data_IF_754592097548
#
_entry.id   IF_754592097548
#
_cell.length_a   1.000
_cell.length_b   1.000
_cell.length_c   1.000
_cell.angle_alpha   90.00
_cell.angle_beta   90.00
_cell.angle_gamma   90.00
#
_symmetry.space_group_name_H-M   'P 1'
#
loop_
_entity.id
_entity.type
_entity.pdbx_description
1 polymer ?
#
# COMPACT_ATOMS: atom_id res chain seq x y z
N UNK A 1 -28.71 43.82 -30.83
CA UNK A 1 -28.33 43.63 -29.52
C UNK A 1 -27.11 42.87 -29.06
N UNK A 2 -26.23 43.75 -28.73
CA UNK A 2 -24.72 43.40 -28.19
C UNK A 2 -24.58 42.43 -26.77
N UNK A 3 -23.86 41.21 -27.16
CA UNK A 3 -24.03 40.29 -25.95
C UNK A 3 -22.79 40.87 -24.72
N UNK A 4 -23.12 41.63 -23.37
CA UNK A 4 -22.57 42.17 -22.38
C UNK A 4 -21.61 41.15 -21.88
N UNK A 5 -20.10 41.32 -22.01
CA UNK A 5 -18.81 40.29 -21.59
C UNK A 5 -19.23 40.78 -20.50
N UNK A 6 -19.51 39.83 -19.23
CA UNK A 6 -19.13 40.42 -17.80
C UNK A 6 -17.79 40.18 -17.23
N UNK A 7 -17.29 41.61 -17.08
CA UNK A 7 -15.67 41.45 -16.74
C UNK A 7 -15.74 41.10 -14.99
N UNK A 8 -15.36 39.84 -14.50
CA UNK A 8 -15.21 39.54 -13.41
C UNK A 8 -14.31 40.56 -12.61
N UNK A 9 -14.41 40.37 -11.53
CA UNK A 9 -13.78 41.42 -10.83
C UNK A 9 -12.53 40.98 -9.76
N UNK A 10 -11.13 41.58 -9.86
CA UNK A 10 -10.03 40.84 -9.41
C UNK A 10 -10.01 39.77 -7.99
N UNK A 11 -10.65 40.77 -7.27
CA UNK A 11 -11.37 39.33 -5.96
C UNK A 11 -11.87 38.22 -6.42
N UNK A 12 -13.07 38.46 -7.14
CA UNK A 12 -13.51 36.96 -8.19
C UNK A 12 -12.76 35.83 -8.79
N UNK A 13 -11.70 36.28 -9.81
CA UNK A 13 -10.48 36.37 -10.59
C UNK A 13 -9.55 35.69 -9.25
N UNK A 14 -9.18 35.74 -8.64
CA UNK A 14 -8.37 35.78 -7.67
C UNK A 14 -8.87 34.33 -6.60
N UNK A 15 -10.25 34.64 -6.59
CA UNK A 15 -11.30 32.88 -5.82
C UNK A 15 -11.40 31.86 -6.90
N UNK A 16 -11.15 32.06 -8.19
CA UNK A 16 -11.72 30.98 -9.10
C UNK A 16 -10.11 30.93 -9.51
N UNK A 17 -8.89 31.46 -9.66
CA UNK A 17 -7.73 30.85 -9.91
C UNK A 17 -7.50 30.18 -8.79
N UNK A 18 -7.39 30.45 -7.09
CA UNK A 18 -7.04 30.12 -5.90
C UNK A 18 -7.80 28.39 -6.30
N UNK A 19 -9.02 28.54 -6.32
CA UNK A 19 -10.09 27.32 -6.79
C UNK A 19 -9.43 26.26 -6.90
N UNK A 20 -8.80 26.71 -8.80
CA UNK A 20 -8.60 26.06 -9.61
C UNK A 20 -7.20 24.97 -9.31
N UNK A 21 -6.29 26.28 -8.55
CA UNK A 21 -4.95 25.51 -8.15
C UNK A 21 -5.06 24.44 -6.90
N UNK A 22 -6.13 24.08 -6.38
CA UNK A 22 -6.54 23.03 -5.57
C UNK A 22 -7.42 21.91 -6.21
N UNK A 23 -7.27 22.33 -7.39
CA UNK A 23 -8.22 21.09 -8.43
C UNK A 23 -7.06 20.06 -8.20
N UNK A 24 -6.96 18.24 -8.08
CA UNK A 24 -6.63 17.97 -8.37
C UNK A 24 -6.10 17.95 -9.64
N UNK A 25 -7.19 17.76 -10.81
CA UNK A 25 -7.00 17.47 -11.84
C UNK A 25 -6.03 19.10 -12.74
N UNK A 26 -5.79 19.71 -12.30
CA UNK A 26 -5.07 21.03 -12.48
C UNK A 26 -4.22 20.58 -12.12
N UNK A 27 -3.70 19.97 -10.72
CA UNK A 27 -1.96 20.06 -10.42
C UNK A 27 -1.52 18.95 -11.42
N UNK A 28 -2.43 18.17 -11.44
CA UNK A 28 -1.68 16.55 -12.16
C UNK A 28 -1.60 17.32 -14.07
N UNK A 29 -2.29 17.85 -14.66
CA UNK A 29 -2.67 18.09 -15.74
C UNK A 29 -1.50 19.07 -15.76
N UNK A 30 -1.15 20.00 -14.99
CA UNK A 30 0.47 21.21 -15.25
C UNK A 30 1.65 20.07 -15.02
N UNK A 31 1.47 19.39 -14.07
CA UNK A 31 2.71 18.39 -14.30
C UNK A 31 2.82 17.40 -15.60
N UNK A 32 1.58 16.57 -15.95
CA UNK A 32 1.92 15.71 -17.13
C UNK A 32 2.50 16.73 -18.31
N UNK A 33 1.72 17.75 -18.38
CA UNK A 33 2.33 19.00 -19.88
C UNK A 33 3.89 19.37 -19.68
N UNK A 34 4.03 19.38 -18.27
CA UNK A 34 5.59 19.85 -18.28
C UNK A 34 6.60 18.47 -18.68
N UNK A 35 6.36 17.01 -18.16
CA UNK A 35 6.82 15.99 -18.26
C UNK A 35 6.40 15.37 -20.01
N UNK A 36 5.53 15.31 -20.18
CA UNK A 36 4.71 14.68 -21.45
C UNK A 36 4.99 15.34 -22.58
N UNK A 37 6.13 16.16 -22.46
CA UNK A 37 6.64 17.24 -24.32
C UNK A 37 6.84 16.06 -24.87
N UNK A 38 7.84 14.95 -24.38
CA UNK A 38 8.06 13.71 -25.67
C UNK A 38 6.93 13.22 -26.50
N UNK A 39 5.38 12.85 -25.67
CA UNK A 39 4.74 12.88 -26.92
C UNK A 39 3.80 13.65 -27.32
N UNK A 40 4.57 15.07 -27.37
CA UNK A 40 4.10 16.34 -28.57
C UNK A 40 3.39 17.15 -27.28
N UNK A 41 2.91 18.59 -28.47
CA UNK A 41 2.21 18.98 -27.79
C UNK A 41 0.95 19.11 -27.27
N UNK A 42 0.74 19.22 -25.46
CA UNK A 42 -0.29 18.67 -24.42
C UNK A 42 -1.26 19.99 -24.15
N UNK A 43 -2.21 19.90 -24.53
CA UNK A 43 -3.51 21.12 -24.22
C UNK A 43 -3.89 20.65 -22.78
N UNK A 44 -3.68 21.26 -21.83
CA UNK A 44 -3.58 21.64 -20.99
C UNK A 44 -5.33 21.30 -19.96
N UNK A 45 -6.37 21.73 -20.83
CA UNK A 45 -7.58 21.74 -21.12
C UNK A 45 -8.11 20.11 -21.23
N UNK A 46 -7.76 19.35 -22.26
CA UNK A 46 -8.12 17.74 -22.67
C UNK A 46 -7.52 17.11 -21.66
N UNK A 47 -6.34 17.19 -20.78
CA UNK A 47 -5.59 16.82 -19.63
C UNK A 47 -6.34 16.91 -18.68
N UNK A 48 -7.00 17.92 -18.16
CA UNK A 48 -7.63 17.80 -17.02
C UNK A 48 -8.70 17.49 -17.34
N UNK A 49 -9.93 17.10 -18.27
CA UNK A 49 -11.07 16.22 -18.31
C UNK A 49 -10.75 14.56 -18.60
N UNK A 50 -9.20 14.46 -18.96
CA UNK A 50 -9.03 13.43 -19.12
C UNK A 50 -8.86 12.60 -17.48
N UNK A 51 -7.66 13.54 -16.78
CA UNK A 51 -7.70 13.41 -15.68
C UNK A 51 -9.16 13.38 -14.66
N UNK A 52 -10.45 13.90 -14.85
CA UNK A 52 -11.20 14.33 -14.07
C UNK A 52 -11.82 12.48 -14.45
N UNK A 53 -11.95 12.13 -15.82
CA UNK A 53 -12.69 10.94 -16.18
C UNK A 53 -12.02 10.12 -15.37
N UNK A 54 -10.68 9.95 -15.05
CA UNK A 54 -9.42 8.92 -14.31
C UNK A 54 -9.88 8.65 -12.99
N UNK A 55 -10.55 10.12 -12.24
CA UNK A 55 -10.63 10.10 -10.79
C UNK A 55 -12.04 9.61 -10.84
N UNK A 56 -13.32 9.83 -11.55
CA UNK A 56 -14.47 9.40 -11.70
C UNK A 56 -14.54 7.69 -11.79
N UNK A 57 -13.70 7.55 -12.58
CA UNK A 57 -13.63 5.82 -12.71
C UNK A 57 -12.97 5.29 -11.65
N UNK A 58 -11.41 5.45 -11.07
CA UNK A 58 -11.04 4.96 -9.65
C UNK A 58 -12.37 5.04 -8.49
N UNK A 59 -12.84 6.10 -8.67
CA UNK A 59 -13.79 7.06 -7.51
C UNK A 59 -15.18 5.45 -7.55
N UNK A 60 -15.60 5.10 -8.78
CA UNK A 60 -16.59 4.38 -8.76
C UNK A 60 -16.04 2.98 -8.86
N UNK A 61 -14.67 2.46 -8.56
CA UNK A 61 -13.97 1.29 -8.50
C UNK A 61 -13.45 0.67 -9.97
N UNK A 62 -13.48 0.81 -10.83
CA UNK A 62 -12.68 0.73 -12.08
C UNK A 62 -11.51 1.29 -11.85
N UNK A 63 -10.43 0.02 -11.49
CA UNK A 63 -8.82 0.25 -11.26
C UNK A 63 -8.61 -0.45 -12.45
N UNK A 64 -8.71 -0.85 -13.35
CA UNK A 64 -8.32 -1.33 -14.66
C UNK A 64 -6.82 -0.54 -15.13
N UNK A 65 -7.52 0.68 -15.36
CA UNK A 65 -5.89 1.49 -15.49
C UNK A 65 -5.03 1.93 -14.48
N UNK A 66 -4.86 1.83 -13.64
CA UNK A 66 -4.24 1.73 -12.74
C UNK A 66 -3.78 0.44 -12.53
N UNK A 67 -4.06 -1.30 -12.83
CA UNK A 67 -3.66 -2.19 -12.92
C UNK A 67 -2.92 -2.15 -13.88
N UNK A 68 -2.91 -1.76 -15.40
CA UNK A 68 -2.06 -1.85 -16.51
C UNK A 68 -1.48 -0.99 -16.15
N UNK A 69 -1.32 0.64 -15.61
CA UNK A 69 -0.26 0.95 -15.24
C UNK A 69 1.12 0.73 -14.65
N UNK A 70 0.48 -0.25 -13.44
CA UNK A 70 1.00 -0.78 -12.32
C UNK A 70 1.93 -1.70 -13.15
N UNK A 71 1.42 -2.41 -14.11
CA UNK A 71 2.01 -3.86 -14.80
C UNK A 71 3.14 -3.20 -16.13
N UNK A 72 3.07 -2.31 -16.45
CA UNK A 72 3.78 -1.17 -17.63
C UNK A 72 5.10 -0.63 -16.81
N UNK A 73 4.48 -0.21 -15.47
CA UNK A 73 5.68 0.64 -14.96
C UNK A 73 6.64 -0.91 -13.91
N UNK A 74 6.07 -1.80 -13.69
CA UNK A 74 7.17 -3.13 -13.41
C UNK A 74 7.97 -3.66 -14.66
N UNK A 75 7.03 -3.65 -15.76
CA UNK A 75 7.86 -4.35 -16.80
C UNK A 75 9.37 -3.27 -17.42
N UNK A 76 9.11 -1.48 -17.40
CA UNK A 76 9.66 -0.52 -17.74
C UNK A 76 10.78 -1.36 -16.55
N UNK A 77 11.15 -1.34 -15.10
CA UNK A 77 12.13 -1.07 -13.95
C UNK A 77 12.52 -2.62 -14.22
N UNK A 78 12.16 -3.64 -14.64
CA UNK A 78 12.54 -5.11 -14.86
C UNK A 78 13.56 -4.93 -16.46
N UNK A 79 13.25 -3.61 -16.91
CA UNK A 79 14.07 -3.76 -18.21
C UNK A 79 15.14 -3.12 -17.81
N UNK A 80 15.02 -1.75 -16.90
CA UNK A 80 15.84 -1.46 -15.99
C UNK A 80 16.74 -2.11 -15.57
N UNK A 81 16.36 -3.11 -14.61
CA UNK A 81 17.58 -3.77 -14.02
C UNK A 81 18.49 -4.60 -14.94
N UNK A 82 17.58 -5.31 -16.06
CA UNK A 82 18.22 -6.18 -16.71
C UNK A 82 19.22 -5.43 -17.88
N UNK A 83 18.83 -3.80 -18.11
CA UNK A 83 19.84 -3.11 -18.86
C UNK A 83 21.39 -3.02 -17.86
N UNK A 84 20.63 -2.28 -16.91
CA UNK A 84 21.87 -1.93 -15.56
C UNK A 84 22.36 -2.79 -15.23
N UNK A 85 21.94 -3.99 -14.84
CA UNK A 85 23.05 -5.47 -14.46
C UNK A 85 23.66 -5.85 -15.72
N UNK A 86 23.06 -6.04 -17.01
CA UNK A 86 24.23 -6.29 -18.01
C UNK A 86 25.34 -5.39 -18.45
N UNK A 87 25.13 -3.91 -18.18
CA UNK A 87 26.48 -2.97 -17.91
C UNK A 87 27.10 -3.29 -16.58
N UNK A 88 27.02 -3.68 -15.66
CA UNK A 88 27.80 -3.59 -14.60
C UNK A 88 28.79 -4.35 -15.20
N UNK A 89 28.20 -5.76 -15.58
CA UNK A 89 29.39 -7.18 -15.39
C UNK A 89 30.23 -6.73 -16.98
N UNK A 90 30.04 -5.93 -17.97
CA UNK A 90 30.88 -5.46 -18.90
C UNK A 90 31.55 -4.18 -18.27
N UNK A 91 31.98 -3.83 -17.07
CA UNK A 91 32.74 -2.69 -16.29
C UNK A 91 33.55 -3.06 -15.89
N UNK A 92 34.61 -2.81 -16.21
CA UNK A 92 36.37 -2.67 -16.42
C UNK A 92 36.61 -2.26 -14.40
N UNK A 93 36.63 -0.96 -14.39
CA UNK A 93 36.26 -0.18 -13.44
C UNK A 93 35.50 -0.79 -11.77
N UNK A 94 35.67 -0.87 -11.08
CA UNK A 94 35.25 -0.82 -9.67
C UNK A 94 34.11 -0.12 -9.25
N UNK A 95 34.16 1.03 -9.51
CA UNK A 95 33.63 1.82 -9.02
C UNK A 95 32.01 2.25 -10.20
N UNK A 96 32.39 1.87 -11.46
CA UNK A 96 31.52 1.85 -12.75
C UNK A 96 30.19 0.83 -12.09
N UNK A 97 31.31 -0.74 -11.94
CA UNK A 97 30.69 -2.16 -11.68
C UNK A 97 29.51 -1.18 -10.84
N UNK A 98 30.02 -1.58 -9.44
CA UNK A 98 29.36 -0.86 -8.32
C UNK A 98 28.02 0.00 -8.58
N UNK A 99 28.24 1.10 -9.32
CA UNK A 99 27.15 2.20 -9.61
C UNK A 99 26.22 1.26 -9.92
N UNK A 100 26.43 0.71 -11.60
CA UNK A 100 25.56 0.00 -11.94
C UNK A 100 24.70 -1.29 -11.45
N UNK A 101 25.45 -1.79 -10.87
CA UNK A 101 25.07 -2.91 -9.72
C UNK A 101 23.84 -2.28 -8.84
N UNK A 102 24.06 -1.45 -8.51
CA UNK A 102 23.51 -0.65 -7.25
C UNK A 102 22.06 0.03 -7.78
N UNK A 103 22.56 0.28 -8.90
CA UNK A 103 21.18 1.28 -9.33
C UNK A 103 20.49 0.08 -10.14
N UNK A 104 20.78 -1.04 -10.53
CA UNK A 104 20.19 -2.44 -10.74
C UNK A 104 19.08 -3.22 -9.48
N UNK A 105 19.85 -3.33 -8.90
CA UNK A 105 19.22 -3.86 -7.67
C UNK A 105 18.31 -3.00 -7.06
N UNK A 106 18.40 -1.41 -7.00
CA UNK A 106 17.56 -0.53 -6.74
C UNK A 106 16.30 -0.56 -7.91
N UNK A 107 16.07 -1.03 -8.79
CA UNK A 107 15.34 -1.10 -9.57
C UNK A 107 14.73 -2.40 -9.97
N UNK A 108 15.41 -3.49 -9.24
CA UNK A 108 14.41 -4.88 -8.82
C UNK A 108 13.78 -4.63 -7.84
N UNK A 109 14.06 -3.92 -7.03
CA UNK A 109 13.31 -3.75 -5.70
C UNK A 109 12.33 -3.22 -5.91
N UNK A 110 11.99 -2.34 -7.02
CA UNK A 110 11.17 -0.83 -6.90
C UNK A 110 10.04 -1.68 -7.81
N UNK A 111 10.67 -2.87 -8.96
CA UNK A 111 9.77 -3.65 -9.64
C UNK A 111 8.77 -4.59 -8.93
N UNK A 112 9.83 -5.26 -7.99
CA UNK A 112 8.65 -5.91 -6.79
C UNK A 112 8.04 -5.32 -6.32
N UNK A 113 8.22 -3.96 -5.83
CA UNK A 113 6.98 -3.28 -4.77
C UNK A 113 5.80 -2.74 -5.62
N UNK A 114 6.40 -2.64 -6.80
CA UNK A 114 4.99 -2.19 -8.04
C UNK A 114 4.01 -3.69 -7.96
N UNK A 115 4.76 -4.86 -8.08
CA UNK A 115 4.04 -5.86 -8.33
C UNK A 115 2.99 -6.18 -6.90
N UNK A 116 3.69 -6.17 -5.84
CA UNK A 116 2.95 -5.84 -4.53
C UNK A 116 2.01 -5.01 -4.10
N UNK A 117 2.28 -3.72 -4.43
CA UNK A 117 0.93 -2.51 -4.76
C UNK A 117 -0.12 -3.08 -6.14
N UNK A 118 0.29 -3.74 -7.47
CA UNK A 118 -0.95 -4.67 -7.85
C UNK A 118 -1.48 -5.49 -6.80
N UNK A 119 -1.12 -6.45 -6.47
CA UNK A 119 -1.48 -7.72 -5.50
C UNK A 119 -1.98 -6.74 -4.54
N UNK A 120 -1.72 -6.24 -3.65
CA UNK A 120 -2.38 -5.31 -2.52
C UNK A 120 -3.64 -4.41 -3.15
N UNK A 121 -4.24 -4.03 -4.20
CA UNK A 121 -5.06 -3.47 -5.01
C UNK A 121 -6.14 -4.42 -5.32
N UNK A 122 -5.42 -5.40 -6.00
CA UNK A 122 -6.33 -6.68 -6.22
C UNK A 122 -6.78 -7.42 -4.77
N UNK A 123 -6.36 -7.66 -3.80
CA UNK A 123 -6.81 -8.05 -2.79
C UNK A 123 -5.99 -7.65 -1.68
N UNK A 124 -7.13 -6.30 -1.24
CA UNK A 124 -6.37 -5.66 -0.09
C UNK A 124 -6.32 -6.33 1.40
N UNK A 125 -5.69 -5.82 1.74
CA UNK A 125 -5.48 -6.75 3.16
C UNK A 125 -6.48 -6.58 4.27
N UNK A 126 -7.03 -7.87 5.03
CA UNK A 126 -8.18 -7.59 5.72
C UNK A 126 -7.51 -7.24 6.79
N UNK A 127 -7.72 -5.94 7.32
CA UNK A 127 -7.18 -5.36 8.81
C UNK A 127 -8.41 -5.36 9.75
N UNK A 128 -7.87 -6.78 10.28
CA UNK A 128 -9.16 -7.02 11.33
C UNK A 128 -8.66 -5.32 12.08
N UNK A 129 -9.55 -4.59 12.48
CA UNK A 129 -9.66 -3.75 13.67
C UNK A 129 -10.47 -4.01 14.61
N UNK A 130 -9.17 -4.95 15.87
CA UNK A 130 -9.51 -5.33 16.57
C UNK A 130 -10.07 -4.13 17.49
N UNK A 131 -11.64 -4.22 17.31
CA UNK A 131 -12.29 -2.72 18.24
C UNK A 131 -11.87 -2.76 20.03
N UNK A 132 -10.28 -2.31 19.99
CA UNK A 132 -10.05 -2.25 21.68
C UNK A 132 -11.28 -1.31 22.19
N UNK A 133 -12.49 -1.48 22.24
CA UNK A 133 -12.91 -0.72 23.32
C UNK A 133 -12.58 -0.43 24.60
N UNK A 134 -11.30 1.05 24.30
CA UNK A 134 -10.55 1.30 25.01
C UNK A 134 -11.41 2.12 26.17
N UNK A 135 -11.92 1.01 27.12
CA UNK A 135 -12.40 1.07 28.52
C UNK A 135 -11.47 0.69 29.60
N UNK A 136 -10.51 1.49 29.31
CA UNK A 136 -9.33 1.99 30.75
C UNK A 136 -9.78 2.02 31.31
N UNK A 137 -9.27 1.12 32.37
CA UNK A 137 -9.93 1.51 33.39
C UNK A 137 -9.35 2.35 34.70
N UNK A 138 -10.04 3.38 34.70
CA UNK A 138 -10.11 4.24 35.61
C UNK A 138 -11.01 5.40 35.92
N UNK A 139 -12.46 5.66 35.89
CA UNK A 139 -13.20 6.99 35.64
C UNK A 139 -14.57 6.55 35.37
N UNK A 140 -15.78 6.44 36.46
CA UNK A 140 -16.67 5.80 36.70
C UNK A 140 -17.57 7.07 35.23
N UNK A 141 -18.15 6.68 34.45
CA UNK A 141 -19.08 7.42 33.09
C UNK A 141 -20.30 7.75 34.21
N UNK A 142 -20.23 8.74 35.15
CA UNK A 142 -21.17 9.10 35.74
C UNK A 142 -22.36 10.35 34.90
N UNK A 143 -23.40 9.46 34.61
CA UNK A 143 -24.59 10.86 33.94
C UNK A 143 -25.56 11.19 34.87
N UNK A 144 -24.95 11.77 35.47
CA UNK A 144 -25.59 12.52 36.41
C UNK A 144 -26.66 13.66 35.99
N UNK A 145 -27.92 13.22 36.14
CA UNK A 145 -29.06 13.80 35.72
C UNK A 145 -30.22 13.19 37.07
N UNK A 146 -30.03 14.68 38.13
CA UNK A 146 -29.57 14.79 39.17
C UNK A 146 -31.07 14.36 40.35
N UNK A 147 -30.69 13.57 41.22
CA UNK A 147 -31.61 13.46 42.61
C UNK A 147 -32.52 12.43 42.39
N UNK A 148 -33.06 11.70 43.93
CA UNK A 148 -32.29 11.05 45.12
C UNK A 148 -32.86 9.87 45.25
N UNK A 149 -31.58 9.43 45.32
CA UNK A 149 -31.74 7.30 46.23
C UNK A 149 -32.83 7.38 47.54
N UNK A 150 -33.20 6.86 48.27
CA UNK A 150 -32.60 5.29 48.80
C UNK A 150 -32.56 4.35 48.76
N UNK A 151 -31.81 3.57 49.55
CA UNK A 151 -32.03 1.70 49.93
C UNK A 151 -31.97 0.93 49.42
N UNK A 152 -30.82 0.00 49.86
CA UNK A 152 -30.65 -1.64 49.92
C UNK A 152 -30.74 -2.35 49.13
N UNK A 153 -29.92 -3.03 48.28
CA UNK A 153 -29.14 -4.37 49.51
C UNK A 153 -28.03 -4.87 48.73
N UNK A 154 -26.86 -5.47 49.78
CA UNK A 154 -25.72 -6.42 49.37
C UNK A 154 -26.04 -7.08 48.20
N UNK A 155 -25.47 -6.94 46.97
CA UNK A 155 -25.57 -8.11 45.83
C UNK A 155 -24.30 -8.46 45.76
N UNK A 156 -24.18 -9.73 45.37
CA UNK A 156 -22.65 -10.73 45.46
C UNK A 156 -22.32 -10.20 44.04
N UNK A 157 -21.00 -10.09 43.95
CA UNK A 157 -20.55 -9.68 42.48
C UNK A 157 -20.09 -11.06 41.69
N UNK A 158 -21.15 -11.52 40.92
CA UNK A 158 -20.93 -12.84 40.07
C UNK A 158 -20.31 -12.09 38.92
N UNK A 159 -19.19 -12.03 38.77
CA UNK A 159 -18.79 -11.53 37.44
C UNK A 159 -18.57 -12.78 36.31
N UNK A 160 -19.60 -13.15 35.45
CA UNK A 160 -20.08 -13.60 34.58
C UNK A 160 -18.85 -13.90 33.41
N UNK A 161 -18.01 -14.16 33.02
CA UNK A 161 -16.86 -13.78 32.10
C UNK A 161 -16.97 -15.44 31.51
N UNK A 162 -17.23 -14.53 29.70
CA UNK A 162 -17.58 -14.99 28.61
C UNK A 162 -17.28 -16.97 28.73
N UNK A 163 -18.55 -17.99 28.41
CA UNK A 163 -18.28 -19.65 28.31
C UNK A 163 -17.23 -19.40 27.29
N UNK A 164 -15.88 -19.84 27.33
CA UNK A 164 -15.07 -19.96 26.68
C UNK A 164 -15.14 -21.67 26.46
N UNK A 165 -15.51 -21.84 24.96
CA UNK A 165 -15.56 -23.47 24.46
C UNK A 165 -14.84 -24.38 25.00
N UNK A 166 -14.43 -24.89 26.50
CA UNK A 166 -13.36 -25.95 26.68
C UNK A 166 -14.23 -27.63 25.69
N UNK A 167 -13.44 -27.69 25.04
CA UNK A 167 -13.52 -28.57 23.86
C UNK A 167 -12.52 -29.23 24.14
N UNK A 168 -12.61 -29.83 25.73
CA UNK A 168 -10.95 -30.86 26.04
C UNK A 168 -11.60 -32.66 25.52
N UNK A 169 -10.94 -32.65 24.50
CA UNK A 169 -11.10 -34.32 24.52
C UNK A 169 -9.95 -35.15 23.90
N UNK A 170 -8.92 -35.75 24.79
CA UNK A 170 -8.50 -36.80 24.10
C UNK A 170 -6.72 -36.56 24.36
N UNK A 171 -6.54 -37.10 25.65
CA UNK A 171 -5.07 -37.10 25.69
C UNK A 171 -4.51 -38.20 24.70
N UNK A 172 -3.38 -37.64 24.10
CA UNK A 172 -2.28 -38.43 23.24
C UNK A 172 -0.98 -37.74 22.91
N UNK A 173 0.05 -37.58 24.27
CA UNK A 173 1.41 -37.18 23.64
C UNK A 173 1.61 -37.68 22.78
N UNK A 174 1.81 -37.56 20.92
CA UNK A 174 2.39 -38.42 20.20
C UNK A 174 3.55 -37.93 19.67
N UNK A 175 4.26 -37.51 20.07
CA UNK A 175 6.15 -37.28 19.43
C UNK A 175 6.21 -37.66 17.97
N UNK A 176 6.20 -36.87 16.91
CA UNK A 176 6.61 -37.75 15.65
C UNK A 176 7.52 -36.93 15.23
N UNK A 177 8.96 -36.93 15.64
CA UNK A 177 9.94 -36.90 15.35
C UNK A 177 10.90 -37.87 14.93
N UNK A 178 10.78 -38.51 13.52
CA UNK A 178 12.21 -39.74 13.45
C UNK A 178 13.08 -39.53 13.66
N UNK A 179 13.68 -40.83 14.17
CA UNK A 179 14.97 -40.93 14.88
C UNK A 179 15.94 -41.08 13.89
N UNK A 180 17.18 -40.46 14.18
CA UNK A 180 18.07 -40.58 13.58
C UNK A 180 18.99 -41.86 13.52
N UNK A 181 19.60 -42.57 12.63
CA UNK A 181 20.49 -44.20 13.43
C UNK A 181 21.25 -44.10 12.29
N UNK A 182 22.40 -43.47 12.96
CA UNK A 182 24.14 -43.98 12.73
C UNK A 182 24.21 -45.45 12.87
N UNK A 183 25.24 -46.55 12.86
CA UNK A 183 25.95 -46.91 11.80
C UNK A 183 26.32 -48.06 10.94
N UNK A 184 26.96 -48.31 9.83
CA UNK A 184 27.94 -47.36 9.11
C UNK A 184 29.19 -48.87 8.70
N UNK A 185 29.66 -48.91 7.65
CA UNK A 185 30.86 -49.79 7.36
C UNK A 185 31.48 -49.33 6.45
N UNK A 186 32.99 -49.77 6.30
CA UNK A 186 34.07 -49.20 5.36
C UNK A 186 34.26 -49.21 3.95
N UNK A 187 35.33 -48.56 3.58
CA UNK A 187 36.38 -49.15 2.49
C UNK A 187 35.60 -48.49 0.90
N UNK A 188 36.62 -48.38 0.06
CA UNK A 188 37.77 -47.81 0.09
C UNK A 188 38.49 -46.90 -1.09
N UNK A 189 39.76 -46.64 -1.17
CA UNK A 189 40.26 -45.47 -1.90
C UNK A 189 40.31 -46.23 -3.36
N UNK A 190 39.91 -45.18 -4.18
CA UNK A 190 41.15 -45.78 -5.73
C UNK A 190 41.31 -44.16 -6.49
N UNK A 191 42.45 -43.47 -6.14
CA UNK A 191 43.38 -42.96 -7.29
C UNK A 191 43.53 -43.41 -8.42
N UNK A 192 43.54 -42.94 -9.37
CA UNK A 192 44.04 -42.87 -10.66
C UNK A 192 44.04 -41.26 -11.42
N UNK A 193 45.43 -40.56 -11.93
CA UNK A 193 45.89 -41.49 -12.70
C UNK A 193 46.54 -40.55 -13.91
#
# INVERSE_FOLDING_TARGET
MAATHSVMTDKENAGHIAKATVMPSVNAAAVLADYAKSFGEQNISELIDQLRTKFDEVKDGDLHHCEAMLVGQAHALQSIFVNLARRAVNQEYLKNYETFLRLALKAQNQSRMTLETLAALKNPPVVFAKQANINHGNGNQQVNNGAAAPASHAGKNINQQNELLEVQHGSKALDNRPTGTTIGKDKAMAALG
#
